data_IF_269169117479
#
_entry.id   IF_269169117479
#
_cell.length_a   1.000
_cell.length_b   1.000
_cell.length_c   1.000
_cell.angle_alpha   90.00
_cell.angle_beta   90.00
_cell.angle_gamma   90.00
#
_symmetry.space_group_name_H-M   'P 1'
#
loop_
_entity.id
_entity.type
_entity.pdbx_description
1 polymer ?
#
# COMPACT_ATOMS: atom_id res chain seq x y z
N UNK A 1 -37.18 12.51 -13.99
CA UNK A 1 -36.99 11.26 -13.40
C UNK A 1 -36.11 11.22 -12.68
N UNK A 2 -36.04 11.52 -11.34
CA UNK A 2 -35.33 11.37 -10.37
C UNK A 2 -35.21 9.79 -9.39
N UNK A 3 -34.01 9.17 -9.86
CA UNK A 3 -33.54 7.94 -9.69
C UNK A 3 -33.92 7.91 -8.06
N UNK A 4 -34.92 6.96 -7.84
CA UNK A 4 -35.02 6.37 -6.08
C UNK A 4 -33.42 6.35 -5.27
N UNK A 5 -33.20 6.80 -4.77
CA UNK A 5 -31.97 6.75 -4.06
C UNK A 5 -31.38 5.45 -2.72
N UNK A 6 -32.68 4.95 -2.90
CA UNK A 6 -32.31 3.60 -2.17
C UNK A 6 -32.14 2.11 -3.90
N UNK A 7 -32.56 2.85 -4.69
CA UNK A 7 -32.70 1.86 -5.75
C UNK A 7 -31.23 2.15 -6.55
N UNK A 8 -30.67 3.42 -6.41
CA UNK A 8 -29.70 3.64 -7.03
C UNK A 8 -28.31 3.00 -6.02
N UNK A 9 -28.27 2.91 -4.65
CA UNK A 9 -27.47 2.51 -4.02
C UNK A 9 -27.64 0.86 -4.08
N UNK A 10 -28.94 0.24 -4.66
CA UNK A 10 -28.48 -1.36 -4.75
C UNK A 10 -27.98 -1.36 -6.16
N UNK A 11 -28.26 -0.64 -7.26
CA UNK A 11 -27.36 -0.92 -7.85
C UNK A 11 -26.31 -0.99 -8.04
N UNK A 12 -25.44 0.04 -7.52
CA UNK A 12 -24.06 0.88 -7.12
C UNK A 12 -23.26 -0.11 -6.56
N UNK A 13 -23.91 -1.22 -5.34
CA UNK A 13 -23.47 -1.81 -4.63
C UNK A 13 -23.34 -2.96 -5.51
N UNK A 14 -24.27 -3.81 -6.11
CA UNK A 14 -24.66 -5.28 -6.86
C UNK A 14 -22.86 -4.46 -8.27
N UNK A 15 -22.98 -3.74 -8.38
CA UNK A 15 -22.06 -3.69 -9.42
C UNK A 15 -20.14 -3.12 -8.65
N UNK A 16 -20.73 -2.89 -7.87
CA UNK A 16 -18.99 -2.31 -7.26
C UNK A 16 -18.99 -4.09 -6.76
N UNK A 17 -19.44 -4.64 -6.26
CA UNK A 17 -19.25 -6.40 -5.86
C UNK A 17 -18.92 -7.18 -7.06
N UNK A 18 -19.29 -6.93 -8.09
CA UNK A 18 -18.77 -7.88 -9.37
C UNK A 18 -17.94 -7.49 -9.86
N UNK A 19 -17.00 -5.89 -9.83
CA UNK A 19 -15.90 -5.20 -9.96
C UNK A 19 -14.78 -5.70 -9.15
N UNK A 20 -15.60 -5.69 -8.22
CA UNK A 20 -14.44 -5.94 -7.08
C UNK A 20 -14.20 -7.91 -6.88
N UNK A 21 -14.68 -8.82 -7.42
CA UNK A 21 -15.25 -9.81 -7.60
C UNK A 21 -13.90 -10.59 -9.10
N UNK A 22 -14.31 -9.68 -9.75
CA UNK A 22 -13.60 -9.84 -10.71
C UNK A 22 -12.59 -9.09 -11.05
N UNK A 23 -11.82 -8.44 -9.72
CA UNK A 23 -10.25 -8.26 -9.49
C UNK A 23 -10.43 -6.80 -10.59
N UNK A 24 -11.15 -5.94 -10.52
CA UNK A 24 -11.13 -4.73 -11.50
C UNK A 24 -11.24 -3.68 -10.27
N UNK A 25 -10.66 -3.28 -9.55
CA UNK A 25 -10.53 -2.49 -8.24
C UNK A 25 -9.96 -1.08 -9.17
N UNK A 26 -9.80 -0.80 -10.38
CA UNK A 26 -9.70 0.56 -10.82
C UNK A 26 -10.97 1.17 -11.48
N UNK A 27 -12.10 0.00 -11.96
CA UNK A 27 -13.05 0.49 -11.87
C UNK A 27 -13.86 0.47 -10.93
N UNK A 28 -13.64 -0.26 -9.97
CA UNK A 28 -14.49 0.08 -9.09
C UNK A 28 -14.46 1.13 -7.68
N UNK A 29 -12.99 1.71 -8.08
CA UNK A 29 -12.56 2.86 -7.50
C UNK A 29 -13.48 3.85 -8.26
N UNK A 30 -13.74 3.99 -9.51
CA UNK A 30 -13.80 4.81 -10.44
C UNK A 30 -15.57 4.98 -10.15
N UNK A 31 -15.93 3.47 -10.21
CA UNK A 31 -17.38 3.62 -9.96
C UNK A 31 -17.58 4.16 -8.84
N UNK A 32 -16.68 4.25 -7.10
CA UNK A 32 -17.18 4.56 -5.89
C UNK A 32 -16.85 5.88 -5.94
N UNK A 33 -15.97 6.72 -6.85
CA UNK A 33 -15.84 8.09 -7.10
C UNK A 33 -16.53 8.75 -7.53
N UNK A 34 -17.43 8.66 -8.48
CA UNK A 34 -18.56 8.79 -9.39
C UNK A 34 -19.55 8.99 -8.83
N UNK A 35 -20.03 7.56 -7.83
CA UNK A 35 -21.18 7.98 -7.26
C UNK A 35 -21.47 7.87 -5.88
N UNK A 36 -20.81 7.74 -5.29
CA UNK A 36 -20.83 7.81 -3.29
C UNK A 36 -18.93 8.58 -3.33
N UNK A 37 -18.60 9.68 -3.34
CA UNK A 37 -17.29 10.01 -3.45
C UNK A 37 -16.99 10.08 -1.68
N UNK A 38 -18.18 10.43 -0.97
CA UNK A 38 -18.21 10.10 0.25
C UNK A 38 -17.03 8.92 1.21
N UNK A 39 -17.42 7.25 0.16
CA UNK A 39 -17.02 6.65 0.65
C UNK A 39 -15.53 6.34 0.61
N UNK A 40 -15.06 6.99 -0.42
CA UNK A 40 -14.08 7.08 -0.58
C UNK A 40 -12.75 8.75 0.16
N UNK A 41 -13.69 9.70 0.66
CA UNK A 41 -13.60 10.79 1.42
C UNK A 41 -14.52 10.81 2.80
N UNK A 42 -13.86 11.07 3.66
CA UNK A 42 -14.88 11.41 4.81
C UNK A 42 -14.74 10.60 6.19
N UNK A 43 -13.89 10.20 6.61
CA UNK A 43 -14.19 9.82 7.87
C UNK A 43 -13.56 8.21 7.71
N UNK A 44 -13.45 7.58 9.40
CA UNK A 44 -12.57 6.44 9.31
C UNK A 44 -12.68 4.97 8.44
N UNK A 45 -14.26 4.94 8.21
CA UNK A 45 -14.84 4.42 7.40
C UNK A 45 -14.13 4.25 5.76
N UNK A 46 -13.84 5.87 5.50
CA UNK A 46 -13.24 5.71 4.42
C UNK A 46 -11.93 5.34 4.13
N UNK A 47 -11.04 5.51 4.98
CA UNK A 47 -9.89 5.15 5.17
C UNK A 47 -9.52 3.32 4.95
N UNK A 48 -10.56 3.04 6.18
CA UNK A 48 -10.81 1.86 5.79
C UNK A 48 -10.96 1.01 4.67
N UNK A 49 -12.06 1.56 3.60
CA UNK A 49 -12.41 1.43 2.35
C UNK A 49 -10.74 1.25 1.05
N UNK A 50 -10.32 2.80 1.65
CA UNK A 50 -9.32 2.85 0.87
C UNK A 50 -8.15 1.58 1.30
N UNK A 51 -7.90 1.28 2.61
CA UNK A 51 -6.64 0.53 2.57
C UNK A 51 -7.19 -1.26 1.98
N UNK A 52 -7.95 -1.56 2.17
CA UNK A 52 -8.97 -2.82 1.76
C UNK A 52 -8.89 -2.68 0.20
N UNK A 53 -9.14 -1.50 -0.42
CA UNK A 53 -8.92 -1.60 -1.90
C UNK A 53 -7.45 -1.50 -2.44
N UNK A 54 -6.83 -1.11 -1.89
CA UNK A 54 -5.57 -0.57 -2.09
C UNK A 54 -4.50 -1.37 -2.15
N UNK A 55 -4.80 -2.21 -0.84
CA UNK A 55 -4.43 -3.80 -0.53
C UNK A 55 -4.76 -4.67 -1.65
N UNK A 56 -5.72 -5.25 -2.37
CA UNK A 56 -6.51 -5.59 -3.66
C UNK A 56 -5.49 -5.60 -4.54
N UNK A 57 -6.03 -4.16 -5.01
CA UNK A 57 -5.20 -3.40 -6.25
C UNK A 57 -4.01 -3.97 -6.17
N UNK A 58 -2.98 -3.88 -5.09
CA UNK A 58 -1.61 -4.49 -5.13
C UNK A 58 -1.45 -5.80 -5.54
N UNK A 59 -2.54 -6.66 -4.85
CA UNK A 59 -2.55 -8.24 -4.90
C UNK A 59 -2.83 -8.34 -6.30
N UNK A 60 -3.40 -7.96 -6.87
CA UNK A 60 -4.18 -8.32 -8.38
C UNK A 60 -2.63 -8.05 -9.28
N UNK A 61 -2.06 -6.68 -9.00
CA UNK A 61 -0.58 -6.63 -9.62
C UNK A 61 0.30 -7.22 -9.49
N UNK A 62 0.38 -8.22 -8.50
CA UNK A 62 1.48 -9.14 -8.27
C UNK A 62 1.33 -10.76 -8.91
N UNK A 63 -0.31 -10.94 -9.08
CA UNK A 63 -1.05 -11.99 -9.66
C UNK A 63 -0.86 -12.27 -10.97
N UNK A 64 -1.06 -10.65 -11.46
CA UNK A 64 -0.86 -10.28 -12.90
C UNK A 64 0.92 -10.56 -13.80
N UNK A 65 1.81 -10.77 -12.60
CA UNK A 65 2.97 -10.87 -12.46
C UNK A 65 3.66 -8.90 -13.26
N UNK A 66 2.61 -8.09 -12.54
CA UNK A 66 3.25 -6.73 -13.64
C UNK A 66 4.20 -5.79 -11.65
N UNK A 67 5.34 -6.83 -11.71
CA UNK A 67 6.28 -6.47 -10.57
C UNK A 67 6.64 -5.13 -10.60
N UNK A 68 6.87 -4.51 -11.63
CA UNK A 68 7.12 -2.85 -11.71
C UNK A 68 5.63 -2.09 -11.23
N UNK A 69 4.83 -2.06 -11.65
CA UNK A 69 3.67 -1.30 -11.32
C UNK A 69 3.17 -1.52 -10.05
N UNK A 70 3.20 -2.97 -9.44
CA UNK A 70 3.22 -3.16 -8.34
C UNK A 70 4.14 -2.72 -7.44
N UNK A 71 5.41 -2.47 -7.40
CA UNK A 71 6.56 -1.65 -6.38
C UNK A 71 6.40 -0.11 -6.60
N UNK A 72 6.14 0.15 -8.08
CA UNK A 72 5.57 2.18 -8.15
C UNK A 72 4.31 2.16 -7.18
N UNK A 73 3.31 1.32 -7.22
CA UNK A 73 1.80 1.07 -6.25
C UNK A 73 2.04 1.02 -4.62
N UNK A 74 3.11 0.25 -4.09
CA UNK A 74 3.64 0.30 -3.11
C UNK A 74 4.52 1.47 -2.29
N UNK A 75 5.54 1.89 -3.35
CA UNK A 75 5.95 3.41 -2.72
C UNK A 75 5.21 4.33 -2.96
N UNK A 76 4.24 4.52 -3.78
CA UNK A 76 3.23 6.05 -4.00
C UNK A 76 1.76 5.82 -3.56
N UNK A 77 1.57 4.81 -3.04
CA UNK A 77 -0.03 4.60 -2.03
C UNK A 77 0.38 3.81 -0.74
N UNK A 78 0.80 2.62 -0.98
CA UNK A 78 0.65 1.75 0.31
C UNK A 78 1.69 2.39 1.51
N UNK A 79 2.95 2.97 0.87
CA UNK A 79 4.04 3.74 1.89
C UNK A 79 2.96 4.81 2.35
N UNK A 80 2.38 5.99 1.71
CA UNK A 80 1.19 6.82 2.67
C UNK A 80 0.18 6.43 3.63
N UNK A 81 -0.14 4.77 3.32
CA UNK A 81 -1.13 4.60 4.44
C UNK A 81 -0.20 3.46 5.44
N UNK A 82 1.01 3.67 5.33
CA UNK A 82 1.15 2.14 6.92
C UNK A 82 1.73 3.70 7.37
N UNK A 83 2.18 5.23 7.40
CA UNK A 83 2.17 6.27 7.92
C UNK A 83 1.17 6.57 8.42
N UNK A 84 -0.02 6.51 8.07
CA UNK A 84 -1.63 6.99 8.33
C UNK A 84 -1.87 5.99 9.06
N UNK A 85 -1.81 4.72 9.25
CA UNK A 85 -2.77 3.65 10.09
C UNK A 85 -1.89 2.38 10.89
N UNK A 86 -1.32 2.79 11.75
CA UNK A 86 -0.26 1.74 12.21
C UNK A 86 -1.09 0.30 12.69
N UNK A 87 -2.80 0.68 12.87
CA UNK A 87 -3.04 -0.86 13.34
C UNK A 87 -3.59 -1.63 11.98
N UNK A 88 -3.08 -1.48 10.37
CA UNK A 88 -2.89 -2.32 9.59
C UNK A 88 -1.32 -2.36 8.94
N UNK A 89 -0.66 -2.12 10.21
CA UNK A 89 0.91 -2.32 9.37
C UNK A 89 1.14 -3.94 9.34
N UNK A 90 0.43 -4.64 10.30
CA UNK A 90 0.71 -6.32 10.14
C UNK A 90 0.23 -6.36 8.59
N UNK A 91 -1.28 -6.02 8.47
CA UNK A 91 -1.56 -6.59 7.15
C UNK A 91 -0.86 -6.28 5.83
N UNK A 92 -0.62 -5.00 5.82
CA UNK A 92 0.18 -4.29 5.23
C UNK A 92 1.78 -4.80 4.68
N UNK A 93 2.66 -5.11 5.80
CA UNK A 93 3.37 -6.11 5.58
C UNK A 93 3.45 -7.77 4.54
N UNK A 94 2.02 -8.26 5.31
CA UNK A 94 2.39 -9.95 4.64
C UNK A 94 1.67 -9.36 3.18
N UNK A 95 0.57 -8.28 2.87
CA UNK A 95 0.19 -7.83 1.92
C UNK A 95 1.48 -7.88 0.77
N UNK A 96 2.70 -7.06 0.91
CA UNK A 96 3.54 -6.27 0.49
C UNK A 96 4.47 -7.72 0.56
N UNK A 97 4.76 -8.68 1.02
CA UNK A 97 5.61 -9.57 1.14
C UNK A 97 5.22 -10.31 0.38
N UNK A 98 4.27 -10.45 -0.76
CA UNK A 98 3.80 -11.40 -1.76
C UNK A 98 4.32 -11.24 -2.92
N UNK A 99 5.23 -10.32 -3.08
CA UNK A 99 6.11 -9.95 -4.36
C UNK A 99 7.41 -10.16 -4.55
N UNK A 100 7.60 -10.69 -3.12
CA UNK A 100 9.21 -11.63 -2.74
C UNK A 100 9.02 -12.60 -2.98
N UNK A 101 7.88 -13.27 -3.51
CA UNK A 101 7.45 -15.11 -4.30
C UNK A 101 7.33 -15.20 -4.98
N UNK A 102 8.16 -15.89 -6.24
CA UNK A 102 7.63 -16.23 -7.49
C UNK A 102 6.47 -16.94 -7.84
N UNK A 103 6.07 -17.53 -6.58
CA UNK A 103 4.49 -18.10 -7.08
C UNK A 103 3.50 -17.53 -5.58
N UNK A 104 3.28 -16.79 -5.38
CA UNK A 104 2.60 -16.58 -4.72
C UNK A 104 1.14 -16.87 -4.00
N UNK A 105 0.80 -18.01 -4.84
CA UNK A 105 -0.34 -19.11 -4.82
C UNK A 105 0.24 -19.92 -4.34
N UNK A 106 1.52 -20.38 -4.19
CA UNK A 106 2.49 -21.17 -3.08
C UNK A 106 3.24 -21.09 -2.44
N UNK A 107 2.88 -19.43 -1.99
CA UNK A 107 3.47 -19.02 -0.64
C UNK A 107 2.48 -19.41 0.47
N UNK A 108 3.32 -19.37 1.63
CA UNK A 108 2.45 -19.32 3.30
C UNK A 108 1.46 -18.22 3.24
N UNK A 109 1.61 -16.87 2.18
CA UNK A 109 0.41 -15.59 2.35
C UNK A 109 -0.37 -15.98 1.20
N UNK A 110 -0.52 -17.47 0.58
CA UNK A 110 -1.56 -17.76 -0.39
C UNK A 110 -3.30 -17.48 0.02
N UNK A 111 -3.49 -17.36 1.24
CA UNK A 111 -4.81 -16.95 1.70
C UNK A 111 -5.29 -15.55 1.47
N UNK A 112 -4.24 -15.06 1.06
CA UNK A 112 -4.45 -13.52 0.62
C UNK A 112 -5.01 -13.07 -0.64
N UNK A 113 -4.73 -14.11 -1.71
CA UNK A 113 -5.05 -14.31 -3.19
C UNK A 113 -6.54 -14.94 -3.03
N UNK A 114 -6.95 -15.93 -2.48
CA UNK A 114 -8.36 -16.33 -2.02
C UNK A 114 -9.40 -15.30 -2.21
N UNK A 115 -10.55 -15.92 -3.07
CA UNK A 115 -11.56 -15.43 -3.39
C UNK A 115 -12.71 -14.89 -1.75
N UNK A 116 -12.32 -15.66 -0.39
CA UNK A 116 -12.61 -14.92 0.64
C UNK A 116 -11.88 -13.74 0.99
N UNK A 117 -10.88 -13.64 0.36
CA UNK A 117 -10.32 -12.03 1.02
C UNK A 117 -10.83 -11.06 -0.33
N UNK A 118 -11.50 -10.87 -1.86
CA UNK A 118 -11.85 -10.69 -2.11
C UNK A 118 -13.50 -10.21 -2.14
N UNK A 119 -14.37 -11.18 -1.07
CA UNK A 119 -15.03 -11.02 -0.70
C UNK A 119 -15.33 -10.04 0.83
N UNK A 120 -14.38 -10.14 1.34
CA UNK A 120 -14.13 -9.12 2.57
C UNK A 120 -14.09 -7.67 2.04
N UNK A 121 -13.35 -7.28 1.12
CA UNK A 121 -13.12 -6.36 0.40
C UNK A 121 -14.48 -5.77 -0.37
N UNK A 122 -14.87 -6.73 -0.34
CA UNK A 122 -16.58 -6.46 -1.10
C UNK A 122 -17.57 -6.30 -0.10
N UNK A 123 -17.34 -6.84 0.81
CA UNK A 123 -18.53 -6.50 2.14
C UNK A 123 -18.19 -5.10 2.75
N UNK A 124 -16.65 -4.65 2.66
CA UNK A 124 -16.49 -3.54 3.23
C UNK A 124 -16.93 -2.54 2.51
N UNK A 125 -16.79 -2.60 1.11
CA UNK A 125 -17.25 -1.33 0.42
C UNK A 125 -18.94 -1.20 0.14
N UNK A 126 -19.36 -2.27 0.80
CA UNK A 126 -20.74 -2.65 0.31
C UNK A 126 -21.13 -2.03 1.79
N UNK A 127 -20.63 -2.27 2.41
CA UNK A 127 -21.33 -2.01 4.25
C UNK A 127 -21.37 0.25 4.04
N UNK A 128 -20.14 0.43 3.73
CA UNK A 128 -19.43 1.81 3.26
C UNK A 128 -20.45 2.53 2.36
N UNK A 129 -21.01 1.60 1.32
CA UNK A 129 -21.63 2.30 0.38
C UNK A 129 -23.54 2.45 0.90
N UNK A 130 -24.05 1.28 1.82
CA UNK A 130 -25.29 1.87 2.50
C UNK A 130 -24.96 2.63 3.39
N UNK A 131 -24.12 2.94 4.24
CA UNK A 131 -23.53 3.56 5.02
C UNK A 131 -23.72 5.36 4.11
N UNK A 132 -23.25 5.69 3.08
CA UNK A 132 -22.75 6.99 2.48
C UNK A 132 -24.86 7.28 1.89
N UNK A 133 -25.11 5.77 1.26
CA UNK A 133 -26.23 6.15 1.29
C UNK A 133 -27.61 6.63 2.04
N UNK A 134 -27.54 5.90 3.28
CA UNK A 134 -28.37 6.60 4.33
C UNK A 134 -28.08 7.94 4.60
N UNK A 135 -26.82 8.45 4.99
CA UNK A 135 -26.49 9.49 5.28
C UNK A 135 -27.25 10.37 4.40
N UNK A 136 -26.96 9.77 2.35
CA UNK A 136 -27.35 11.23 1.77
C UNK A 136 -28.93 11.07 1.75
N UNK A 137 -29.93 10.11 2.25
CA UNK A 137 -31.35 10.13 2.36
C UNK A 137 -31.38 10.89 3.66
N UNK A 138 -30.96 10.94 4.46
CA UNK A 138 -30.87 11.74 6.28
C UNK A 138 -31.04 13.20 5.46
N UNK A 139 -29.85 13.66 4.99
CA UNK A 139 -30.06 14.91 4.46
C UNK A 139 -30.87 15.41 3.34
N UNK A 140 -31.19 14.61 2.44
CA UNK A 140 -32.37 15.19 2.00
C UNK A 140 -34.16 15.39 3.04
N UNK A 141 -33.84 14.64 4.01
CA UNK A 141 -34.70 15.26 5.28
C UNK A 141 -34.28 16.02 6.40
N UNK A 142 -33.53 16.43 6.17
CA UNK A 142 -32.80 17.45 7.54
C UNK A 142 -32.07 18.56 6.96
N UNK A 143 -33.16 19.87 6.86
CA UNK A 143 -32.78 21.15 6.33
C UNK A 143 -33.45 22.42 6.97
N UNK A 144 -32.99 21.98 8.64
CA UNK A 144 -33.40 23.21 9.54
C UNK A 144 -32.47 23.04 10.82
N UNK A 145 -32.17 24.32 11.29
CA UNK A 145 -31.10 24.33 12.06
C UNK A 145 -29.55 24.56 12.53
N UNK A 146 -29.34 25.91 12.75
CA UNK A 146 -28.37 26.41 13.22
C UNK A 146 -27.62 26.13 14.13
N UNK A 147 -25.94 26.14 14.12
CA UNK A 147 -25.42 27.47 14.97
C UNK A 147 -24.89 27.56 15.99
N UNK A 148 -23.90 27.94 15.92
CA UNK A 148 -22.90 28.09 17.57
C UNK A 148 -21.61 28.02 17.39
N UNK A 149 -20.81 29.51 17.26
CA UNK A 149 -19.43 28.80 17.49
C UNK A 149 -19.25 28.92 18.91
N UNK A 150 -17.43 28.94 19.01
CA UNK A 150 -16.52 29.57 20.09
C UNK A 150 -15.67 28.46 20.42
N UNK A 151 -14.42 28.44 20.93
CA UNK A 151 -13.50 29.14 20.97
C UNK A 151 -11.93 29.03 21.51
N UNK A 152 -11.22 29.94 21.62
CA UNK A 152 -9.65 29.85 22.33
C UNK A 152 -8.71 28.36 22.10
N UNK A 153 -7.66 28.53 22.11
CA UNK A 153 -6.72 29.01 21.98
C UNK A 153 -5.69 28.50 23.62
N UNK A 154 -4.17 28.59 23.45
CA UNK A 154 -3.43 28.60 23.77
C UNK A 154 -2.93 27.14 24.63
N UNK A 155 -1.53 26.62 24.83
CA UNK A 155 -0.63 26.91 25.52
C UNK A 155 0.75 25.95 24.69
N UNK A 156 1.40 26.67 24.59
CA UNK A 156 2.91 25.95 23.96
C UNK A 156 3.93 25.97 25.85
N UNK A 157 4.44 24.92 25.95
CA UNK A 157 6.20 25.18 26.61
C UNK A 157 6.44 23.85 26.80
N UNK A 158 7.40 23.33 26.42
CA UNK A 158 8.51 22.45 27.25
C UNK A 158 8.89 21.44 27.86
N UNK A 159 9.06 20.65 27.09
CA UNK A 159 10.42 19.63 27.33
C UNK A 159 10.79 20.05 28.38
N UNK A 160 11.51 18.84 29.29
CA UNK A 160 12.55 18.15 29.91
C UNK A 160 12.73 16.53 30.55
N UNK A 161 13.80 16.00 30.45
CA UNK A 161 14.10 15.12 31.01
C UNK A 161 13.44 14.10 30.95
N UNK A 162 14.14 12.97 30.11
CA UNK A 162 14.29 11.21 30.77
C UNK A 162 15.58 11.05 29.45
N UNK A 163 16.15 11.79 29.42
CA UNK A 163 17.66 10.60 28.89
C UNK A 163 18.09 10.28 29.92
N UNK A 164 18.24 8.79 30.33
CA UNK A 164 18.80 7.83 31.05
C UNK A 164 18.57 6.45 30.60
N UNK A 165 18.45 6.28 29.22
CA UNK A 165 18.30 4.77 28.44
C UNK A 165 19.29 5.17 27.28
N UNK A 166 19.88 5.74 26.97
CA UNK A 166 20.16 6.33 25.96
C UNK A 166 22.04 6.16 25.26
N UNK A 167 22.33 4.80 25.42
CA UNK A 167 23.67 4.94 24.58
C UNK A 167 23.85 3.51 23.85
N UNK A 168 23.21 2.68 24.03
CA UNK A 168 23.17 1.27 23.12
C UNK A 168 22.07 0.92 22.38
N UNK A 169 20.93 1.63 22.49
CA UNK A 169 20.13 1.42 21.01
C UNK A 169 19.98 2.45 19.78
N UNK A 170 21.53 2.88 19.63
CA UNK A 170 22.16 4.30 18.76
C UNK A 170 22.67 3.81 17.44
N UNK A 171 22.26 2.46 17.11
CA UNK A 171 22.84 2.09 15.63
C UNK A 171 21.78 1.86 14.89
N UNK A 172 20.24 2.31 15.46
CA UNK A 172 19.13 1.59 14.14
C UNK A 172 18.07 2.98 13.60
N UNK A 173 18.66 3.91 14.19
CA UNK A 173 17.64 4.87 13.98
C UNK A 173 18.13 6.41 13.23
N UNK A 174 19.48 6.27 12.80
CA UNK A 174 19.87 7.46 11.88
C UNK A 174 20.18 7.08 10.37
N UNK A 175 19.05 6.57 9.18
CA UNK A 175 19.35 7.22 7.95
C UNK A 175 17.86 8.00 7.95
N UNK A 176 18.41 9.28 7.44
CA UNK A 176 17.22 10.35 6.91
C UNK A 176 16.23 9.98 5.40
N UNK A 177 15.36 9.78 5.29
CA UNK A 177 14.68 9.54 3.97
C UNK A 177 14.26 8.26 3.57
N UNK A 178 14.13 7.10 4.16
CA UNK A 178 13.28 5.89 3.96
C UNK A 178 12.15 5.31 4.60
N UNK A 179 11.17 5.71 3.85
CA UNK A 179 9.88 4.84 4.39
C UNK A 179 10.04 3.60 5.14
N UNK A 180 9.23 3.28 6.07
CA UNK A 180 9.05 1.68 6.68
C UNK A 180 9.28 0.50 5.79
N UNK A 181 8.01 1.17 4.87
CA UNK A 181 7.79 0.61 3.68
C UNK A 181 8.92 0.06 2.84
N UNK A 182 9.64 0.79 2.40
CA UNK A 182 11.16 0.88 1.62
C UNK A 182 12.25 0.23 2.18
N UNK A 183 12.18 0.43 3.50
CA UNK A 183 12.77 -0.40 4.32
C UNK A 183 13.00 -2.39 4.29
N UNK A 184 11.37 -2.55 4.11
CA UNK A 184 11.00 -3.83 3.95
C UNK A 184 10.91 -4.51 2.53
N UNK A 185 10.92 -3.40 1.63
CA UNK A 185 11.06 -4.43 0.26
C UNK A 185 12.38 -3.91 0.11
N UNK A 186 13.64 -3.43 0.58
CA UNK A 186 15.13 -2.99 0.16
C UNK A 186 15.37 -4.59 1.25
N UNK A 187 14.93 -5.14 2.05
CA UNK A 187 15.22 -6.02 3.02
C UNK A 187 14.55 -7.33 2.41
N UNK A 188 13.25 -7.69 1.24
CA UNK A 188 13.21 -8.53 0.95
C UNK A 188 13.97 -9.00 -0.19
N UNK A 189 14.28 -7.41 -1.39
CA UNK A 189 15.42 -7.62 -2.25
C UNK A 189 16.36 -8.63 -1.81
N UNK A 190 17.07 -8.02 -0.31
CA UNK A 190 18.47 -8.86 -0.36
C UNK A 190 18.20 -10.17 0.35
N UNK A 191 16.89 -10.81 0.56
CA UNK A 191 17.13 -11.71 1.14
C UNK A 191 16.82 -12.83 -0.19
N UNK A 192 16.35 -12.49 -1.52
CA UNK A 192 16.04 -12.95 -2.55
C UNK A 192 17.68 -12.93 -2.89
N UNK A 193 18.40 -11.89 -2.77
CA UNK A 193 19.84 -12.14 -3.04
C UNK A 193 20.58 -13.57 -2.68
N UNK A 194 20.40 -12.97 -1.20
CA UNK A 194 21.20 -14.13 -0.49
C UNK A 194 20.79 -15.75 -0.91
N UNK A 195 19.89 -15.82 -0.59
CA UNK A 195 18.84 -17.66 -0.78
C UNK A 195 19.56 -18.13 -2.72
N UNK A 196 19.44 -16.70 -3.40
CA UNK A 196 19.86 -16.97 -4.66
C UNK A 196 22.01 -17.46 -4.97
N UNK A 197 22.30 -17.09 -4.16
CA UNK A 197 23.66 -16.80 -4.03
C UNK A 197 24.14 -18.51 -3.24
N UNK A 198 23.11 -18.72 -1.77
CA UNK A 198 23.40 -19.59 -1.40
C UNK A 198 22.98 -21.04 -2.20
N UNK A 199 22.25 -21.08 -3.23
CA UNK A 199 21.08 -21.76 -4.36
C UNK A 199 22.51 -22.27 -5.69
N UNK A 200 23.68 -21.59 -6.16
CA UNK A 200 24.48 -21.54 -6.59
C UNK A 200 24.32 -21.03 -7.81
N UNK A 201 23.55 -19.91 -7.93
CA UNK A 201 23.17 -19.40 -9.22
C UNK A 201 22.71 -20.30 -10.18
N UNK A 202 22.33 -21.00 -10.27
CA UNK A 202 21.56 -22.11 -10.47
C UNK A 202 19.96 -21.40 -11.46
N UNK A 203 19.61 -21.23 -12.21
CA UNK A 203 18.14 -20.81 -12.58
C UNK A 203 18.49 -18.96 -12.66
N UNK A 204 17.37 -18.73 -13.98
CA UNK A 204 17.32 -17.26 -14.51
C UNK A 204 16.47 -16.83 -12.88
N UNK A 205 17.40 -15.94 -11.93
CA UNK A 205 16.33 -15.73 -11.12
C UNK A 205 15.12 -14.58 -11.04
N UNK A 206 14.13 -15.32 -10.48
CA UNK A 206 13.20 -13.77 -10.22
C UNK A 206 13.96 -12.65 -9.59
N UNK A 207 14.46 -11.45 -10.29
CA UNK A 207 15.25 -10.76 -9.70
C UNK A 207 14.69 -9.12 -9.40
N UNK A 208 14.14 -9.34 -8.26
CA UNK A 208 13.04 -8.22 -7.87
C UNK A 208 14.25 -6.51 -8.15
N UNK A 209 15.10 -7.13 -8.04
CA UNK A 209 16.08 -5.21 -8.04
C UNK A 209 15.96 -5.08 -9.26
N UNK A 210 15.78 -5.66 -10.76
CA UNK A 210 15.29 -5.62 -12.46
C UNK A 210 14.11 -4.34 -12.14
N UNK A 211 13.36 -4.53 -11.50
CA UNK A 211 12.10 -3.92 -11.46
C UNK A 211 12.42 -3.00 -10.73
N UNK A 212 12.76 -2.69 -9.35
CA UNK A 212 13.20 -1.95 -8.34
C UNK A 212 13.65 -0.20 -8.56
N UNK A 213 14.26 -0.01 -10.08
CA UNK A 213 15.39 0.98 -10.64
C UNK A 213 16.81 1.03 -9.69
N UNK A 214 17.65 1.32 -10.45
CA UNK A 214 19.09 1.43 -9.59
C UNK A 214 18.55 2.43 -8.33
N UNK A 215 19.04 2.24 -6.94
CA UNK A 215 19.31 3.61 -5.96
C UNK A 215 19.66 4.51 -6.77
N UNK A 216 19.05 5.45 -5.76
CA UNK A 216 19.35 6.76 -6.01
C UNK A 216 20.72 7.14 -5.48
N UNK A 217 21.71 7.13 -6.57
CA UNK A 217 23.51 6.87 -5.68
C UNK A 217 24.25 5.82 -6.29
N UNK A 218 24.15 5.00 -7.07
CA UNK A 218 24.87 4.02 -7.93
C UNK A 218 25.27 5.10 -9.01
N UNK A 219 25.79 6.73 -9.02
CA UNK A 219 27.10 7.32 -10.01
C UNK A 219 28.06 5.56 -10.32
N UNK A 220 27.84 5.56 -11.14
CA UNK A 220 29.25 4.11 -11.58
C UNK A 220 30.04 4.72 -11.06
N UNK A 221 31.08 4.25 -9.79
CA UNK A 221 32.32 3.75 -10.19
C UNK A 221 32.75 2.67 -10.83
N UNK A 222 32.74 3.55 -12.14
CA UNK A 222 34.27 2.50 -12.86
C UNK A 222 35.39 2.67 -12.94
N UNK A 223 35.80 1.61 -11.59
CA UNK A 223 36.88 1.02 -11.58
C UNK A 223 37.70 0.65 -12.98
N UNK A 224 37.72 1.34 -14.08
CA UNK A 224 38.97 0.89 -15.06
C UNK A 224 39.69 0.75 -14.86
N UNK A 225 40.73 -0.45 -14.03
CA UNK A 225 41.82 -0.38 -13.77
C UNK A 225 42.10 -0.82 -15.90
N UNK A 226 43.25 0.12 -16.42
CA UNK A 226 43.62 -0.19 -17.66
C UNK A 226 45.21 0.12 -17.79
N UNK A 227 45.82 -0.84 -17.84
CA UNK A 227 47.20 -0.76 -18.15
C UNK A 227 48.41 0.19 -17.97
N UNK A 228 49.87 -0.30 -17.95
CA UNK A 228 50.54 -1.50 -18.65
C UNK A 228 50.78 -1.97 -18.48
N UNK A 229 50.92 -3.73 -19.59
CA UNK A 229 52.05 -4.89 -19.68
C UNK A 229 53.19 -3.93 -20.04
N UNK A 230 54.54 -4.52 -19.32
CA UNK A 230 55.38 -4.33 -19.57
C UNK A 230 56.30 -5.61 -19.76
N UNK A 231 56.17 -6.66 -20.83
CA UNK A 231 56.64 -7.55 -21.16
C UNK A 231 58.13 -7.27 -21.66
N UNK A 232 59.04 -8.35 -20.78
CA UNK A 232 60.23 -8.60 -20.96
C UNK A 232 60.71 -9.16 -22.18
N UNK A 233 61.36 -8.20 -23.42
CA UNK A 233 61.89 -9.20 -24.22
C UNK A 233 63.47 -9.73 -23.84
N UNK A 234 63.75 -10.58 -23.91
CA UNK A 234 65.52 -10.64 -23.85
C UNK A 234 65.90 -9.73 -25.10
#
# INVERSE_FOLDING_TARGET
MAEDPAAASLATRARARQLVMAGDMAAAVALLQGSYPRVLKGGPSSEEVQFYLSCQQYIELVRQRRVDEAVQFAQAVLAALLHGAPQWEGTLRDVVALIAYEAPEASPLAHLLSTAQRERVADVVNAAVLGAAAAAAAAAGGAEGGGGAGGAAAMQTEASAAAAAAVAAEQQQQQPAKSSLERLLAQLVAVQGALHEESGGRGEPFDLRKHLGPPPGSSGSGGGGGSPGRELRR
#
